data_IF_259471495174
#
_entry.id   IF_259471495174
#
_cell.length_a   1.000
_cell.length_b   1.000
_cell.length_c   1.000
_cell.angle_alpha   90.00
_cell.angle_beta   90.00
_cell.angle_gamma   90.00
#
_symmetry.space_group_name_H-M   'P 1'
#
loop_
_entity.id
_entity.type
_entity.pdbx_description
1 polymer ?
#
# COMPACT_ATOMS: atom_id res chain seq x y z
N UNK A 1 -23.52 -31.19 9.10
CA UNK A 1 -22.31 -31.14 8.81
C UNK A 1 -21.90 -29.57 9.05
N UNK A 2 -20.44 -29.37 9.90
CA UNK A 2 -19.97 -27.87 9.65
C UNK A 2 -19.64 -27.44 8.31
N UNK A 3 -20.39 -25.87 8.29
CA UNK A 3 -20.13 -25.19 7.01
C UNK A 3 -19.43 -23.53 7.07
N UNK A 4 -18.54 -23.09 6.48
CA UNK A 4 -18.22 -22.58 6.17
C UNK A 4 -18.63 -21.14 5.43
N UNK A 5 -18.29 -19.69 5.79
CA UNK A 5 -18.46 -18.64 5.05
C UNK A 5 -17.44 -18.12 5.15
N UNK A 6 -16.48 -17.51 4.09
CA UNK A 6 -15.48 -16.67 3.42
C UNK A 6 -15.70 -15.11 3.64
N UNK A 7 -14.71 -14.78 4.28
CA UNK A 7 -15.28 -13.04 4.44
C UNK A 7 -15.08 -12.62 2.35
N UNK A 8 -15.40 -11.55 2.20
CA UNK A 8 -15.74 -11.03 1.43
C UNK A 8 -15.34 -9.41 1.27
N UNK A 9 -15.29 -8.38 0.33
CA UNK A 9 -15.54 -7.17 0.19
C UNK A 9 -16.25 -6.44 -1.03
N UNK A 10 -16.94 -5.66 -0.49
CA UNK A 10 -17.34 -4.54 -1.13
C UNK A 10 -16.97 -3.81 -1.91
N UNK A 11 -16.81 -4.37 -3.27
CA UNK A 11 -16.18 -3.99 -4.27
C UNK A 11 -16.18 -2.11 -4.30
N UNK A 12 -17.27 -1.24 -4.75
CA UNK A 12 -17.45 0.19 -4.78
C UNK A 12 -16.96 1.28 -3.67
N UNK A 13 -16.69 0.61 -2.36
CA UNK A 13 -15.96 0.97 -1.18
C UNK A 13 -14.67 1.11 -1.72
N UNK A 14 -14.01 0.70 -2.04
CA UNK A 14 -12.63 0.37 -2.90
C UNK A 14 -12.51 1.06 -3.69
N UNK A 15 -13.22 0.92 -4.81
CA UNK A 15 -12.76 1.25 -6.13
C UNK A 15 -12.08 2.61 -6.35
N UNK A 16 -11.23 2.90 -6.49
CA UNK A 16 -11.25 4.69 -6.51
C UNK A 16 -12.06 5.53 -7.92
N UNK A 17 -12.46 6.82 -7.32
CA UNK A 17 -13.66 7.72 -8.47
C UNK A 17 -13.13 7.38 -9.97
N UNK A 18 -11.65 7.49 -10.42
CA UNK A 18 -11.37 7.61 -11.67
C UNK A 18 -11.22 6.07 -12.31
N UNK A 19 -11.27 5.44 -11.88
CA UNK A 19 -11.44 3.64 -11.87
C UNK A 19 -13.08 3.31 -12.30
N UNK A 20 -13.63 4.12 -11.45
CA UNK A 20 -15.43 3.81 -11.99
C UNK A 20 -15.56 4.39 -12.71
N UNK A 21 -14.97 5.77 -13.01
CA UNK A 21 -15.52 6.36 -14.06
C UNK A 21 -14.62 5.76 -15.58
N UNK A 22 -14.28 5.55 -15.65
CA UNK A 22 -13.32 4.21 -16.64
C UNK A 22 -13.87 2.89 -16.80
N UNK A 23 -14.65 2.70 -15.82
CA UNK A 23 -15.70 1.23 -15.96
C UNK A 23 -17.07 1.60 -16.24
N UNK A 24 -17.47 2.46 -15.63
CA UNK A 24 -18.64 3.15 -15.90
C UNK A 24 -19.25 3.54 -17.87
N UNK A 25 -17.73 3.79 -18.37
CA UNK A 25 -17.88 4.42 -19.66
C UNK A 25 -17.81 2.88 -20.63
N UNK A 26 -16.73 2.03 -20.04
CA UNK A 26 -16.95 0.91 -21.36
C UNK A 26 -17.46 -0.31 -20.41
N UNK A 27 -17.99 -0.86 -19.37
CA UNK A 27 -18.69 -1.85 -18.81
C UNK A 27 -20.37 -2.10 -19.10
N UNK A 28 -20.59 -2.90 -19.10
CA UNK A 28 -22.21 -2.19 -19.22
C UNK A 28 -23.05 -1.40 -18.13
N UNK A 29 -23.91 -0.53 -18.37
CA UNK A 29 -24.61 -0.26 -17.38
C UNK A 29 -24.82 -0.55 -16.19
N UNK A 30 -24.99 -1.57 -15.84
CA UNK A 30 -25.44 -2.63 -14.81
C UNK A 30 -24.28 -3.00 -13.97
N UNK A 31 -22.97 -2.81 -14.65
CA UNK A 31 -21.89 -3.64 -13.87
C UNK A 31 -21.77 -3.87 -12.34
N UNK A 32 -22.04 -2.83 -11.84
CA UNK A 32 -22.22 -2.56 -10.25
C UNK A 32 -22.97 -3.40 -9.75
N UNK A 33 -23.69 -4.14 -10.07
CA UNK A 33 -24.76 -5.04 -9.44
C UNK A 33 -25.00 -6.62 -9.97
N UNK A 34 -24.02 -6.70 -10.79
CA UNK A 34 -23.48 -7.81 -11.41
C UNK A 34 -22.05 -8.10 -11.31
N UNK A 35 -21.25 -7.44 -10.57
CA UNK A 35 -19.65 -7.63 -10.37
C UNK A 35 -19.22 -9.29 -10.30
N UNK A 36 -20.17 -9.94 -10.01
CA UNK A 36 -19.95 -11.47 -10.09
C UNK A 36 -20.56 -12.49 -10.94
N UNK A 37 -20.59 -11.80 -12.49
CA UNK A 37 -21.35 -12.03 -13.43
C UNK A 37 -19.68 -11.91 -14.11
N UNK A 38 -19.46 -13.13 -15.02
CA UNK A 38 -18.23 -12.82 -16.23
C UNK A 38 -18.62 -12.16 -16.85
N UNK A 39 -19.91 -12.25 -18.01
CA UNK A 39 -19.81 -11.49 -18.89
C UNK A 39 -20.10 -10.14 -18.84
N UNK A 40 -20.27 -9.69 -17.50
CA UNK A 40 -20.33 -8.17 -17.17
C UNK A 40 -18.42 -7.37 -17.55
N UNK A 41 -17.67 -8.30 -17.34
CA UNK A 41 -16.34 -7.91 -17.63
C UNK A 41 -15.62 -8.09 -18.55
N UNK A 42 -16.56 -8.83 -19.83
CA UNK A 42 -16.22 -9.42 -21.47
C UNK A 42 -15.29 -8.02 -21.61
N UNK A 43 -15.65 -6.97 -21.99
CA UNK A 43 -15.84 -5.81 -22.20
C UNK A 43 -14.66 -5.04 -21.48
N UNK A 44 -13.79 -5.70 -20.74
CA UNK A 44 -12.69 -4.87 -19.75
C UNK A 44 -11.21 -4.55 -20.42
N UNK A 45 -11.08 -5.06 -21.53
CA UNK A 45 -10.32 -5.10 -22.40
C UNK A 45 -10.40 -3.88 -24.06
N UNK A 46 -11.38 -3.65 -23.83
CA UNK A 46 -11.48 -2.30 -24.27
C UNK A 46 -11.27 -0.83 -24.15
N UNK A 47 -11.05 -0.77 -22.59
CA UNK A 47 -10.28 0.58 -21.85
C UNK A 47 -8.64 0.68 -22.49
N UNK A 48 -8.19 1.51 -22.97
CA UNK A 48 -7.53 1.86 -23.79
C UNK A 48 -5.64 1.91 -22.42
N UNK A 49 -5.02 1.42 -22.52
CA UNK A 49 -4.10 1.01 -21.47
C UNK A 49 -3.42 1.84 -21.02
N UNK A 50 -3.51 3.22 -22.16
CA UNK A 50 -3.00 4.68 -21.61
C UNK A 50 -3.96 5.06 -20.56
N UNK A 51 -5.49 5.22 -20.75
CA UNK A 51 -6.38 5.34 -19.81
C UNK A 51 -6.51 4.98 -18.43
N UNK A 52 -6.32 3.57 -18.58
CA UNK A 52 -5.84 2.79 -17.52
C UNK A 52 -4.81 3.06 -16.18
N UNK A 53 -3.37 3.43 -17.10
CA UNK A 53 -2.22 3.92 -16.53
C UNK A 53 -2.53 5.40 -16.14
N UNK A 54 -3.02 6.54 -16.97
CA UNK A 54 -3.29 7.64 -15.85
C UNK A 54 -3.68 7.80 -15.07
N UNK A 55 -5.20 6.69 -14.39
CA UNK A 55 -5.78 6.64 -14.10
C UNK A 55 -5.03 5.86 -12.49
N UNK A 56 -4.15 4.94 -12.42
CA UNK A 56 -3.19 4.63 -11.70
C UNK A 56 -2.25 5.63 -11.43
N UNK A 57 -1.49 6.05 -12.52
CA UNK A 57 -0.80 7.60 -11.57
C UNK A 57 -1.59 8.36 -11.66
N UNK A 58 -2.58 9.02 -11.36
CA UNK A 58 -3.10 9.96 -10.49
C UNK A 58 -3.43 9.29 -9.42
N UNK A 59 -3.78 8.27 -9.10
CA UNK A 59 -4.01 7.82 -7.88
C UNK A 59 -2.39 7.84 -7.01
N UNK A 60 -1.76 7.36 -7.66
CA UNK A 60 -0.35 7.10 -6.94
C UNK A 60 0.14 8.51 -6.52
N UNK A 61 -0.24 9.70 -7.61
CA UNK A 61 0.14 11.25 -7.34
C UNK A 61 -0.66 11.66 -5.95
N UNK A 62 -1.81 11.12 -5.76
CA UNK A 62 -2.52 11.63 -4.55
C UNK A 62 -2.13 11.22 -3.41
N UNK A 63 -1.75 9.47 -3.29
CA UNK A 63 -1.26 8.47 -2.45
C UNK A 63 0.29 9.60 -2.22
N UNK A 64 1.34 9.85 -2.87
CA UNK A 64 2.39 10.56 -2.89
C UNK A 64 2.22 11.49 -1.73
N UNK A 65 1.01 12.14 -2.30
CA UNK A 65 1.07 13.58 -1.71
C UNK A 65 0.39 13.21 0.09
N UNK A 66 -0.13 12.45 0.17
CA UNK A 66 -0.89 12.30 1.53
C UNK A 66 0.94 11.65 1.91
N UNK A 67 1.30 10.58 1.74
CA UNK A 67 2.74 10.29 2.44
C UNK A 67 3.73 11.35 2.93
N UNK A 68 4.23 12.53 2.13
CA UNK A 68 4.42 13.65 2.20
C UNK A 68 3.85 14.32 3.35
N UNK A 69 2.67 14.48 3.39
CA UNK A 69 1.97 15.30 4.63
C UNK A 69 1.88 14.69 5.34
N UNK A 70 1.64 13.25 5.77
CA UNK A 70 1.77 12.19 7.08
C UNK A 70 2.99 12.29 7.55
N UNK A 71 4.55 11.91 6.78
CA UNK A 71 5.79 11.98 7.00
C UNK A 71 5.93 13.11 8.16
N UNK A 72 5.95 14.66 6.93
CA UNK A 72 6.30 15.57 7.18
C UNK A 72 5.50 15.98 8.78
N UNK A 73 4.12 15.67 9.04
CA UNK A 73 3.77 16.22 10.39
C UNK A 73 4.42 15.25 11.66
N UNK A 74 4.10 14.09 11.34
CA UNK A 74 5.25 13.27 11.89
C UNK A 74 6.77 14.04 12.58
N UNK A 75 7.63 14.01 11.52
CA UNK A 75 8.88 15.31 12.11
C UNK A 75 8.70 16.23 12.43
N UNK A 76 7.85 17.06 12.13
CA UNK A 76 7.65 18.74 12.93
C UNK A 76 7.08 18.21 14.29
N UNK A 77 6.12 17.17 14.39
CA UNK A 77 5.69 16.72 16.15
C UNK A 77 6.83 16.19 16.62
N UNK A 78 8.11 15.75 16.33
CA UNK A 78 9.16 14.72 16.61
C UNK A 78 10.05 15.94 16.82
N UNK A 79 10.19 17.56 16.83
CA UNK A 79 11.15 18.46 16.66
C UNK A 79 12.30 18.25 15.70
N UNK A 80 11.90 17.60 14.44
CA UNK A 80 13.07 17.50 13.65
C UNK A 80 13.09 18.72 12.86
N UNK A 81 14.28 19.23 12.21
CA UNK A 81 13.89 20.69 11.60
C UNK A 81 13.76 20.52 9.86
N UNK A 82 12.95 21.60 9.12
CA UNK A 82 12.81 21.21 7.88
C UNK A 82 13.39 21.19 6.96
N UNK A 83 14.66 21.23 7.38
CA UNK A 83 15.79 20.83 5.91
C UNK A 83 16.10 19.09 6.08
N UNK A 84 16.26 18.57 7.02
CA UNK A 84 16.15 17.15 7.68
C UNK A 84 14.36 16.68 6.79
N UNK A 85 13.92 16.86 7.27
CA UNK A 85 12.59 16.74 6.79
C UNK A 85 12.32 16.72 5.14
N UNK A 86 12.56 17.66 4.72
CA UNK A 86 13.07 17.92 3.33
C UNK A 86 14.13 16.66 2.34
N UNK A 87 14.43 16.77 3.10
CA UNK A 87 15.80 15.15 2.59
C UNK A 87 15.41 13.68 2.64
N UNK A 88 14.31 13.89 3.29
CA UNK A 88 13.78 12.66 3.39
C UNK A 88 11.87 12.57 2.19
N UNK A 89 11.18 13.35 2.47
CA UNK A 89 10.26 13.35 1.25
C UNK A 89 10.11 13.93 0.42
N UNK A 90 11.27 14.70 0.13
CA UNK A 90 11.39 14.90 -1.65
C UNK A 90 12.27 13.48 -2.24
N UNK A 91 13.04 12.63 -1.72
CA UNK A 91 12.92 11.39 -2.18
C UNK A 91 11.87 10.69 -2.99
N UNK A 92 10.63 11.38 -2.69
CA UNK A 92 9.33 10.41 -3.13
C UNK A 92 9.55 10.70 -4.25
N UNK A 93 8.76 9.57 -5.39
CA UNK A 93 9.65 9.40 -6.52
C UNK A 93 7.59 8.88 -7.44
N UNK A 94 6.97 9.17 -7.89
CA UNK A 94 5.59 8.77 -8.33
C UNK A 94 5.69 8.27 -9.30
N UNK A 95 7.48 8.34 -10.07
CA UNK A 95 7.73 6.96 -11.48
C UNK A 95 8.71 5.70 -10.15
N UNK A 96 8.71 6.03 -9.19
CA UNK A 96 9.34 4.55 -8.46
C UNK A 96 8.07 3.59 -8.26
N UNK A 97 8.56 2.80 -8.02
CA UNK A 97 7.70 1.28 -7.97
C UNK A 97 7.23 1.30 -6.65
N UNK A 98 6.34 1.43 -6.48
CA UNK A 98 5.71 1.59 -5.31
C UNK A 98 5.21 0.42 -4.40
N UNK A 99 5.53 -0.29 -3.49
CA UNK A 99 5.10 -1.22 -2.54
C UNK A 99 4.57 -1.49 -1.54
N UNK A 100 3.35 -1.22 -1.26
CA UNK A 100 2.75 -1.06 0.20
C UNK A 100 2.44 -2.33 1.09
N UNK A 101 2.55 -2.26 2.27
CA UNK A 101 2.43 -3.13 3.22
C UNK A 101 1.24 -2.18 4.29
N UNK A 102 0.28 -2.82 4.26
CA UNK A 102 -1.04 -1.95 5.61
C UNK A 102 -1.51 -3.09 5.67
N UNK A 103 -1.04 -3.41 7.10
CA UNK A 103 -1.95 -4.40 7.59
C UNK A 103 -1.77 -4.09 9.46
N UNK A 104 -2.46 -4.83 10.70
CA UNK A 104 -2.46 -5.18 11.86
C UNK A 104 -0.92 -6.17 11.81
N UNK A 105 -0.07 -5.17 12.60
CA UNK A 105 1.29 -5.80 12.61
C UNK A 105 1.19 -6.98 13.51
N UNK A 106 1.10 -8.40 13.57
CA UNK A 106 1.39 -9.67 13.97
C UNK A 106 2.35 -10.45 13.72
N UNK A 107 3.34 -11.01 14.27
CA UNK A 107 4.18 -11.70 13.20
C UNK A 107 3.95 -12.87 12.44
N UNK A 108 2.83 -13.35 12.12
CA UNK A 108 2.24 -14.45 11.24
C UNK A 108 2.00 -13.58 9.95
N UNK A 109 1.76 -12.37 9.98
CA UNK A 109 2.04 -11.55 8.93
C UNK A 109 2.96 -11.04 8.19
N UNK A 110 4.33 -11.68 9.00
CA UNK A 110 5.71 -11.55 8.58
C UNK A 110 6.06 -10.05 7.73
N UNK A 111 5.45 -8.57 8.41
CA UNK A 111 5.95 -7.49 7.86
C UNK A 111 7.21 -7.20 7.62
N UNK A 112 8.09 -8.04 8.46
CA UNK A 112 9.58 -7.81 8.80
C UNK A 112 10.64 -8.83 7.76
N UNK A 113 9.52 -9.69 6.96
CA UNK A 113 10.27 -10.69 6.21
C UNK A 113 11.58 -10.39 5.27
N UNK A 114 10.41 -8.93 4.44
CA UNK A 114 12.13 -8.36 3.46
C UNK A 114 13.23 -8.02 3.89
N UNK A 115 13.47 -7.71 5.33
CA UNK A 115 14.69 -7.63 5.77
C UNK A 115 15.35 -8.59 6.59
N UNK A 116 14.99 -9.94 6.02
CA UNK A 116 16.24 -10.97 5.65
C UNK A 116 17.03 -10.98 5.57
N UNK A 117 17.36 -10.21 4.33
CA UNK A 117 18.57 -9.88 3.30
C UNK A 117 18.43 -8.53 2.91
N UNK A 118 19.52 -7.82 3.98
CA UNK A 118 19.69 -6.38 3.92
C UNK A 118 20.30 -6.67 2.71
N UNK A 119 21.62 -7.04 2.35
CA UNK A 119 22.37 -6.96 1.09
C UNK A 119 21.49 -6.54 -0.17
N UNK A 120 20.81 -7.61 -0.39
CA UNK A 120 20.10 -7.78 -1.39
C UNK A 120 18.94 -6.28 -1.57
N UNK A 121 18.05 -6.26 -0.43
CA UNK A 121 17.32 -5.04 -0.34
C UNK A 121 17.78 -3.79 -0.38
N UNK A 122 18.98 -4.01 -0.40
CA UNK A 122 20.18 -2.74 -0.40
C UNK A 122 20.45 -2.42 -2.07
N UNK A 123 20.85 -3.35 -3.13
CA UNK A 123 20.99 -3.31 -4.20
C UNK A 123 19.72 -3.08 -5.22
N UNK A 124 18.48 -3.63 -4.53
CA UNK A 124 17.18 -3.48 -5.40
C UNK A 124 16.56 -1.76 -4.77
N UNK A 125 16.89 -1.39 -3.57
CA UNK A 125 16.48 0.07 -3.56
C UNK A 125 16.90 1.02 -3.53
N UNK A 126 18.72 0.37 -3.85
CA UNK A 126 19.24 1.77 -4.76
C UNK A 126 19.80 1.62 -5.84
N UNK A 127 19.01 0.88 -6.69
CA UNK A 127 19.40 0.55 -8.07
C UNK A 127 18.66 2.05 -8.84
N UNK A 128 19.36 2.81 -9.38
CA UNK A 128 19.06 4.28 -10.51
C UNK A 128 18.19 4.09 -11.59
N UNK A 129 18.14 2.20 -11.96
CA UNK A 129 17.09 2.37 -12.89
C UNK A 129 16.52 2.16 -13.28
N UNK A 130 16.14 1.42 -11.87
CA UNK A 130 14.51 0.89 -11.22
C UNK A 130 14.35 1.56 -10.13
N UNK A 131 14.01 2.50 -9.58
CA UNK A 131 13.53 3.20 -8.70
C UNK A 131 12.23 2.27 -8.03
N UNK A 132 12.28 2.18 -6.69
CA UNK A 132 11.96 1.10 -5.49
C UNK A 132 11.64 1.68 -4.38
N UNK A 133 10.05 1.73 -3.63
CA UNK A 133 10.26 2.66 -2.52
C UNK A 133 8.48 1.49 -1.87
N UNK A 134 9.09 1.47 -0.72
CA UNK A 134 8.02 1.13 0.33
C UNK A 134 7.16 2.10 1.20
N UNK A 135 6.12 1.39 1.29
CA UNK A 135 5.29 1.82 2.26
C UNK A 135 4.64 1.34 3.37
N UNK A 136 4.86 1.40 4.30
CA UNK A 136 4.46 0.74 5.57
C UNK A 136 3.28 1.60 6.40
N UNK A 137 1.85 0.61 6.74
CA UNK A 137 1.59 1.46 7.36
C UNK A 137 0.38 -0.01 8.27
N UNK A 138 0.02 0.60 9.79
CA UNK A 138 -1.12 -0.44 10.30
C UNK A 138 -0.70 0.34 11.84
N UNK A 139 -1.26 -0.88 12.29
CA UNK A 139 -1.24 -0.71 14.21
C UNK A 139 -1.01 -2.08 14.86
N UNK A 140 -0.11 -1.88 15.59
CA UNK A 140 -0.45 -3.34 16.61
C UNK A 140 -1.21 -2.91 18.12
N UNK A 141 -2.10 -4.03 18.53
CA UNK A 141 -2.52 -3.63 19.69
C UNK A 141 -1.49 -3.25 21.04
N UNK A 142 -2.21 -2.88 22.18
CA UNK A 142 -1.65 -2.24 23.21
C UNK A 142 -0.99 -3.72 23.65
N UNK A 143 -1.27 -4.15 24.07
CA UNK A 143 -1.24 -5.36 24.54
C UNK A 143 -0.44 -6.48 23.54
N UNK A 144 0.24 -5.72 22.84
CA UNK A 144 1.02 -6.68 21.64
C UNK A 144 2.26 -6.68 21.37
N UNK A 145 3.05 -6.73 21.86
CA UNK A 145 4.20 -6.39 22.26
C UNK A 145 5.77 -6.20 21.23
N UNK A 146 4.97 -8.09 20.57
CA UNK A 146 5.78 -8.30 19.45
C UNK A 146 5.56 -7.44 18.21
N UNK A 147 4.08 -7.30 18.31
CA UNK A 147 3.97 -6.60 17.64
C UNK A 147 4.17 -4.63 17.07
N UNK A 148 4.43 -4.10 18.79
CA UNK A 148 4.83 -2.99 18.88
C UNK A 148 6.33 -3.01 18.68
N UNK A 149 7.02 -4.54 18.51
CA UNK A 149 8.12 -4.48 18.06
C UNK A 149 8.64 -4.79 17.00
N UNK A 150 8.02 -5.22 15.98
CA UNK A 150 8.41 -5.27 14.68
C UNK A 150 7.97 -3.69 14.03
N UNK A 151 7.10 -3.05 14.54
CA UNK A 151 7.00 -1.14 13.74
C UNK A 151 8.17 -1.10 14.37
N UNK A 152 8.98 -0.74 15.45
CA UNK A 152 10.06 -0.37 15.94
C UNK A 152 11.04 -0.45 14.88
N UNK A 153 11.31 -1.82 14.35
CA UNK A 153 12.55 -2.26 13.75
C UNK A 153 12.02 -1.84 12.44
N UNK A 154 11.30 -1.81 11.76
CA UNK A 154 10.61 -1.46 10.68
C UNK A 154 11.39 -0.26 10.69
N UNK A 155 11.11 1.31 11.48
CA UNK A 155 11.43 2.38 11.65
C UNK A 155 12.97 2.18 11.96
N UNK A 156 13.88 1.21 12.62
CA UNK A 156 14.89 1.56 12.67
C UNK A 156 15.75 1.28 11.14
N UNK A 157 15.20 0.34 10.82
CA UNK A 157 15.52 0.10 9.13
C UNK A 157 15.44 0.90 8.95
N UNK A 158 14.22 1.82 8.51
CA UNK A 158 13.93 3.15 7.73
C UNK A 158 15.11 4.18 7.75
N UNK A 159 15.63 4.17 8.82
CA UNK A 159 16.48 5.77 9.32
C UNK A 159 17.81 5.11 8.88
N UNK A 160 18.15 3.86 8.21
CA UNK A 160 19.53 3.99 7.84
C UNK A 160 20.21 3.94 6.52
N UNK A 161 20.92 4.97 6.32
CA UNK A 161 21.24 5.52 5.35
C UNK A 161 21.03 5.07 4.00
N UNK A 162 20.69 3.78 4.24
CA UNK A 162 20.92 3.07 2.89
C UNK A 162 19.51 2.89 1.96
N UNK A 163 18.50 3.60 3.49
CA UNK A 163 16.84 3.56 3.34
C UNK A 163 16.26 4.34 3.65
N UNK A 164 17.17 5.25 3.97
CA UNK A 164 16.49 6.99 4.32
C UNK A 164 15.95 7.40 2.64
N UNK A 165 14.40 7.97 2.89
CA UNK A 165 13.98 8.79 1.97
C UNK A 165 13.11 7.20 1.11
N UNK A 166 13.11 5.91 1.05
CA UNK A 166 13.37 5.04 0.44
C UNK A 166 11.99 3.71 1.30
N UNK A 167 11.74 3.93 2.08
CA UNK A 167 11.34 3.00 3.27
C UNK A 167 10.34 4.22 4.20
N UNK A 168 8.94 4.70 3.91
CA UNK A 168 8.24 5.36 4.66
C UNK A 168 7.14 4.04 5.60
N UNK A 169 6.50 5.14 6.50
CA UNK A 169 6.36 4.66 7.72
C UNK A 169 5.17 5.39 7.77
N UNK A 170 4.01 5.26 7.36
CA UNK A 170 2.47 6.28 8.09
C UNK A 170 1.82 5.79 9.14
N UNK A 171 1.63 6.85 10.30
CA UNK A 171 1.22 6.78 11.27
C UNK A 171 -0.37 6.99 10.91
N UNK A 172 -1.04 6.61 11.97
CA UNK A 172 -2.70 6.61 12.59
C UNK A 172 -3.30 6.19 11.43
N UNK A 173 -2.88 5.13 10.36
CA UNK A 173 -3.42 4.11 9.84
C UNK A 173 -4.95 4.10 10.12
N UNK A 174 -6.05 4.54 8.98
CA UNK A 174 -6.85 4.39 9.39
C UNK A 174 -7.96 4.02 7.85
N UNK A 175 -9.64 3.67 7.35
CA UNK A 175 -9.70 3.79 6.11
C UNK A 175 -9.62 4.78 5.08
N UNK A 176 -9.41 5.67 5.55
CA UNK A 176 -9.22 6.82 4.38
C UNK A 176 -7.71 6.64 4.31
N UNK A 177 -6.57 6.50 5.00
CA UNK A 177 -5.62 6.04 4.90
C UNK A 177 -5.35 4.59 3.79
N UNK A 178 -5.88 3.79 4.47
CA UNK A 178 -5.79 2.59 3.88
C UNK A 178 -6.51 2.77 1.89
N UNK A 179 -7.41 3.57 1.65
CA UNK A 179 -8.38 3.29 0.26
C UNK A 179 -6.83 4.70 -0.68
N UNK A 180 -6.33 5.21 0.21
CA UNK A 180 -5.24 6.04 -0.59
C UNK A 180 -3.95 5.02 -1.16
N UNK A 181 -3.78 3.98 -0.15
CA UNK A 181 -2.67 3.29 -0.14
C UNK A 181 -3.02 2.15 -0.94
N UNK A 182 -4.19 1.02 -0.79
CA UNK A 182 -4.79 0.22 -1.88
C UNK A 182 -4.90 0.99 -3.04
N UNK A 183 -5.71 1.54 -3.44
CA UNK A 183 -5.60 2.42 -5.05
C UNK A 183 -4.15 3.06 -5.77
N UNK A 184 -2.99 3.41 -4.84
CA UNK A 184 -1.96 4.62 -5.54
C UNK A 184 -0.77 3.56 -5.44
N UNK A 185 -0.42 2.38 -4.70
CA UNK A 185 0.30 1.62 -5.19
C UNK A 185 0.47 0.35 -6.13
N UNK A 186 1.36 0.27 -6.89
CA UNK A 186 2.19 -0.75 -8.06
C UNK A 186 1.90 -1.94 -7.37
N UNK A 187 2.50 -2.56 -5.99
CA UNK A 187 2.16 -3.92 -5.65
C UNK A 187 1.69 -3.89 -3.91
N UNK A 188 0.64 -4.51 -3.57
CA UNK A 188 0.26 -4.82 -2.31
C UNK A 188 1.06 -6.01 -2.17
N UNK A 189 1.89 -5.79 -1.04
CA UNK A 189 2.33 -7.24 -0.17
C UNK A 189 1.69 -7.61 0.67
N UNK A 190 1.37 -9.10 0.47
CA UNK A 190 0.46 -9.95 0.63
C UNK A 190 1.29 -11.13 1.41
N UNK A 191 2.02 -11.10 2.53
CA UNK A 191 2.65 -12.45 2.30
C UNK A 191 2.45 -13.31 4.16
N UNK A 192 1.06 -13.11 4.43
CA UNK A 192 1.03 -14.25 5.96
C UNK A 192 1.69 -15.12 5.66
N UNK A 193 1.79 -15.66 7.15
CA UNK A 193 2.12 -17.55 6.99
C UNK A 193 1.09 -18.50 6.96
N UNK A 194 0.85 -19.18 6.08
CA UNK A 194 0.44 -20.31 6.05
C UNK A 194 0.34 -21.12 7.15
N UNK A 195 -0.58 -21.84 7.81
CA UNK A 195 -2.32 -21.64 7.23
C UNK A 195 -2.72 -20.33 8.13
N UNK A 196 -2.14 -19.55 8.59
CA UNK A 196 -2.44 -18.06 9.86
C UNK A 196 -3.28 -17.24 9.37
N UNK A 197 -3.97 -17.08 7.97
CA UNK A 197 -4.63 -16.38 7.48
C UNK A 197 -5.65 -17.11 6.63
N UNK A 198 -6.72 -17.14 6.97
CA UNK A 198 -8.15 -17.81 6.29
C UNK A 198 -7.96 -17.24 5.09
N UNK A 199 -8.76 -15.95 5.20
CA UNK A 199 -8.76 -15.10 3.80
C UNK A 199 -8.52 -13.67 3.75
N UNK A 200 -7.27 -13.29 3.32
CA UNK A 200 -6.38 -11.89 3.84
C UNK A 200 -7.83 -10.67 3.32
N UNK A 201 -8.82 -9.90 3.25
CA UNK A 201 -9.49 -9.06 2.64
C UNK A 201 -8.66 -8.67 1.98
N UNK A 202 -7.31 -7.57 2.45
CA UNK A 202 -6.49 -6.68 2.16
C UNK A 202 -6.23 -6.80 1.06
N UNK A 203 -6.10 -7.94 0.18
CA UNK A 203 -5.26 -8.74 -0.66
C UNK A 203 -6.65 -8.85 -1.91
N UNK A 204 -7.77 -8.66 -1.73
CA UNK A 204 -9.17 -9.15 -2.44
C UNK A 204 -9.39 -7.52 -2.56
N UNK A 205 -9.02 -6.38 -1.87
CA UNK A 205 -9.34 -5.02 -2.33
C UNK A 205 -8.60 -4.43 -3.71
#
# INVERSE_FOLDING_TARGET
PITYVTNGIHTCTWLAPNLKELYNKYLPPYWQDNIQVDSTWEKIDNIPDQKLWNAHIERKEKLIKLIKQNVTNRYVNSGIGYDQIAEVVNKLDPNALTIGFARRFATYKRATLLFKDIARLTQILNDPNRPVQFVFAGKAHPADVEGQNLIKRIHEISLMPQFKGKIFILENYNIGISRYLISGVDVWLNNPRRPMEASGTSGQK
#
